data_IF_058023364557
#
_entry.id   IF_058023364557
#
_cell.length_a   1.000
_cell.length_b   1.000
_cell.length_c   1.000
_cell.angle_alpha   90.00
_cell.angle_beta   90.00
_cell.angle_gamma   90.00
#
_symmetry.space_group_name_H-M   'P 1'
#
loop_
_entity.id
_entity.type
_entity.pdbx_description
1 polymer ?
#
# COMPACT_ATOMS: atom_id res chain seq x y z
N UNK A 1 -1.52 -10.56 0.28
CA UNK A 1 -1.15 -8.68 1.25
C UNK A 1 -2.87 -8.60 1.96
N UNK A 2 -2.15 -8.06 2.97
CA UNK A 2 -3.32 -8.03 3.99
C UNK A 2 -2.33 -6.05 4.80
N UNK A 3 -3.93 -5.16 4.38
CA UNK A 3 -3.88 -4.22 5.41
C UNK A 3 -5.18 -3.88 6.18
N UNK A 4 -4.50 -3.58 7.93
CA UNK A 4 -5.73 -3.34 8.62
C UNK A 4 -5.87 -1.87 9.26
N UNK A 5 -6.70 -1.07 9.21
CA UNK A 5 -6.70 0.33 9.76
C UNK A 5 -8.41 0.30 10.24
N UNK A 6 -8.18 0.84 11.29
CA UNK A 6 -9.87 1.21 11.81
C UNK A 6 -10.85 0.02 12.19
N UNK A 7 -10.29 -0.43 12.32
CA UNK A 7 -10.28 -2.15 12.65
C UNK A 7 -11.20 -2.22 11.48
N UNK A 8 -10.92 -2.20 10.44
CA UNK A 8 -11.22 -3.05 9.03
C UNK A 8 -9.85 -3.71 8.59
N UNK A 9 -10.37 -4.50 7.98
CA UNK A 9 -9.02 -5.29 6.89
C UNK A 9 -9.33 -5.79 5.80
N UNK A 10 -8.84 -4.81 5.05
CA UNK A 10 -8.55 -5.33 3.44
C UNK A 10 -7.67 -6.08 2.86
N UNK A 11 -8.08 -7.09 2.16
CA UNK A 11 -7.65 -8.56 1.66
C UNK A 11 -7.74 -7.97 0.13
N UNK A 12 -6.27 -8.17 -0.62
CA UNK A 12 -5.49 -8.24 -2.12
C UNK A 12 -4.79 -9.26 -2.34
N UNK A 13 -5.27 -9.63 -3.33
CA UNK A 13 -3.56 -10.09 -4.32
C UNK A 13 -2.38 -8.89 -4.27
N UNK A 14 -3.08 -7.62 -4.62
CA UNK A 14 -1.86 -6.39 -5.21
C UNK A 14 -2.04 -5.52 -4.54
N UNK A 15 -1.29 -4.68 -4.12
CA UNK A 15 -1.29 -3.52 -3.28
C UNK A 15 -2.22 -2.48 -3.61
N UNK A 16 -2.60 -2.37 -5.64
CA UNK A 16 -3.43 -1.78 -5.94
C UNK A 16 -5.00 -2.41 -5.11
N UNK A 17 -5.60 -3.46 -5.36
CA UNK A 17 -6.27 -3.72 -4.83
C UNK A 17 -6.83 -3.74 -3.42
N UNK A 18 -5.42 -3.32 -2.61
CA UNK A 18 -5.90 -2.88 -1.45
C UNK A 18 -6.37 -1.58 -1.20
N UNK A 19 -5.82 -0.50 -1.82
CA UNK A 19 -5.65 0.92 -1.54
C UNK A 19 -7.25 1.32 -2.58
N UNK A 20 -7.90 0.46 -3.41
CA UNK A 20 -8.60 0.30 -4.08
C UNK A 20 -10.18 0.12 -2.94
N UNK A 21 -9.59 -1.25 -2.46
CA UNK A 21 -10.77 -0.97 -1.57
C UNK A 21 -10.81 -0.26 -0.45
N UNK A 22 -9.50 0.33 -0.11
CA UNK A 22 -9.84 1.34 1.02
C UNK A 22 -10.38 2.64 0.20
N UNK A 23 -9.96 2.87 -0.66
CA UNK A 23 -10.89 4.60 -1.42
C UNK A 23 -12.44 3.87 -1.35
N UNK A 24 -12.53 3.26 -1.70
CA UNK A 24 -14.01 2.76 -1.80
C UNK A 24 -14.86 3.09 -0.32
N UNK A 25 -14.73 2.29 0.93
CA UNK A 25 -14.54 2.43 2.08
C UNK A 25 -14.38 4.14 2.60
N UNK A 26 -13.88 4.68 1.97
CA UNK A 26 -13.66 6.50 2.12
C UNK A 26 -14.52 7.08 1.90
N UNK A 27 -15.77 7.61 2.35
CA UNK A 27 -17.23 8.41 2.53
C UNK A 27 -16.44 9.81 2.03
N UNK A 28 -15.32 10.40 2.14
CA UNK A 28 -15.02 11.63 1.91
C UNK A 28 -14.33 12.13 1.04
N UNK A 29 -14.00 10.42 -0.23
CA UNK A 29 -13.33 10.85 -1.17
C UNK A 29 -14.24 11.10 -2.59
N UNK A 30 -14.41 12.01 -3.31
CA UNK A 30 -15.41 12.11 -3.88
C UNK A 30 -15.64 11.42 -5.31
N UNK A 31 -13.92 11.23 -5.79
CA UNK A 31 -13.39 10.79 -6.93
C UNK A 31 -13.56 9.46 -7.22
N UNK A 32 -13.95 8.96 -6.30
CA UNK A 32 -13.80 6.87 -6.45
C UNK A 32 -13.36 6.02 -7.63
N UNK A 33 -13.14 5.01 -7.85
CA UNK A 33 -12.33 4.55 -9.01
C UNK A 33 -11.98 5.57 -10.21
N UNK A 34 -11.32 6.73 -9.94
CA UNK A 34 -10.47 7.75 -10.76
C UNK A 34 -9.21 7.25 -11.21
N UNK A 35 -8.09 7.86 -10.75
CA UNK A 35 -6.39 7.89 -10.75
C UNK A 35 -6.24 7.45 -9.62
N UNK A 36 -5.63 6.31 -9.15
CA UNK A 36 -4.89 5.57 -7.82
C UNK A 36 -4.09 6.73 -7.28
N UNK A 37 -3.08 7.33 -7.96
CA UNK A 37 -2.43 8.41 -7.50
C UNK A 37 -3.13 9.76 -7.19
N UNK A 38 -4.14 9.98 -7.38
CA UNK A 38 -4.98 11.20 -6.98
C UNK A 38 -5.86 11.11 -5.23
N UNK A 39 -6.32 9.52 -5.05
CA UNK A 39 -6.52 9.36 -3.95
C UNK A 39 -5.43 8.94 -2.82
N UNK A 40 -4.20 8.82 -3.20
CA UNK A 40 -2.66 8.78 -2.50
C UNK A 40 -2.60 9.77 -2.03
N UNK A 41 -2.44 10.82 -2.95
CA UNK A 41 -2.14 12.39 -2.87
C UNK A 41 -3.03 12.82 -1.71
N UNK A 42 -4.65 12.89 -2.39
CA UNK A 42 -5.70 13.14 -1.39
C UNK A 42 -5.27 12.50 0.06
N UNK A 43 -5.01 11.15 0.21
CA UNK A 43 -5.58 10.50 1.39
C UNK A 43 -4.18 11.36 2.26
N UNK A 44 -2.84 11.12 1.46
CA UNK A 44 -1.93 11.56 2.29
C UNK A 44 -1.82 13.03 3.06
N UNK A 45 -2.88 14.20 2.12
CA UNK A 45 -2.57 15.34 2.18
C UNK A 45 -3.89 15.52 3.38
N UNK A 46 -4.19 15.01 4.23
CA UNK A 46 -5.56 14.87 5.01
C UNK A 46 -4.70 14.00 6.08
N UNK A 47 -3.37 13.61 5.88
CA UNK A 47 -2.90 13.41 7.48
C UNK A 47 -1.37 14.01 7.33
N UNK A 48 -1.32 15.13 6.65
CA UNK A 48 0.09 16.05 6.53
C UNK A 48 0.74 16.36 7.71
N UNK A 49 0.01 16.20 9.20
CA UNK A 49 -0.14 16.66 10.38
C UNK A 49 1.36 15.32 10.89
N UNK A 50 1.10 14.24 10.22
CA UNK A 50 1.68 13.42 10.62
C UNK A 50 2.10 12.39 9.81
N UNK A 51 2.18 12.84 8.11
CA UNK A 51 2.76 11.76 7.16
C UNK A 51 3.32 13.33 6.21
N UNK A 52 4.53 13.25 6.06
CA UNK A 52 5.22 14.48 5.30
C UNK A 52 4.59 13.95 3.51
N UNK A 53 4.10 14.75 2.90
CA UNK A 53 3.59 14.18 1.53
C UNK A 53 5.09 13.85 0.58
N UNK A 54 5.84 14.46 0.84
CA UNK A 54 7.30 13.93 0.25
C UNK A 54 7.80 12.72 0.60
N UNK A 55 7.52 12.08 1.63
CA UNK A 55 7.16 10.32 1.97
C UNK A 55 7.30 9.86 0.52
N UNK A 56 6.52 10.01 -0.31
CA UNK A 56 5.36 9.34 -1.27
C UNK A 56 5.87 9.54 -2.57
N UNK A 57 6.83 8.92 -3.17
CA UNK A 57 7.08 9.18 -4.82
C UNK A 57 6.09 8.75 -5.72
N UNK A 58 5.36 10.00 -6.38
CA UNK A 58 4.03 9.95 -6.56
C UNK A 58 4.59 9.90 -8.26
N UNK A 59 5.82 9.71 -8.88
CA UNK A 59 5.98 10.17 -10.61
C UNK A 59 5.43 8.76 -11.27
N UNK A 60 4.96 9.79 -12.06
CA UNK A 60 4.71 8.90 -13.47
C UNK A 60 5.20 7.83 -13.85
N UNK A 61 6.56 8.43 -13.81
CA UNK A 61 7.68 6.42 -14.03
C UNK A 61 7.38 5.66 -13.24
N UNK A 62 7.02 5.58 -11.97
CA UNK A 62 6.46 4.52 -11.22
C UNK A 62 4.95 3.79 -11.52
N UNK A 63 5.34 2.29 -11.17
CA UNK A 63 3.86 1.81 -11.52
C UNK A 63 2.96 1.76 -10.39
N UNK A 64 2.32 1.57 -10.99
CA UNK A 64 0.90 2.68 -9.77
C UNK A 64 0.76 0.90 -8.66
N UNK A 65 1.33 -0.10 -8.92
CA UNK A 65 1.69 -1.16 -7.89
C UNK A 65 2.65 -0.55 -6.99
N UNK A 66 3.55 -0.19 -7.45
CA UNK A 66 5.20 0.01 -6.75
C UNK A 66 4.34 1.36 -5.46
N UNK A 67 3.58 2.03 -6.13
CA UNK A 67 3.44 3.61 -5.80
C UNK A 67 2.26 3.02 -4.45
N UNK A 68 1.17 2.41 -5.04
CA UNK A 68 0.12 1.72 -4.08
C UNK A 68 1.19 1.17 -2.59
N UNK A 69 2.21 0.15 -3.33
CA UNK A 69 2.53 -0.73 -2.01
C UNK A 69 3.67 0.01 -1.03
N UNK A 70 4.47 1.19 -1.48
CA UNK A 70 5.29 2.22 -0.61
C UNK A 70 4.31 3.37 0.07
N UNK A 71 2.61 3.29 -0.18
CA UNK A 71 1.96 3.90 0.47
C UNK A 71 1.38 2.89 1.32
N UNK A 72 1.25 1.75 1.20
CA UNK A 72 1.10 0.54 2.56
C UNK A 72 1.97 0.63 3.43
N UNK A 73 3.22 0.47 2.95
CA UNK A 73 4.65 0.62 4.24
C UNK A 73 4.59 1.85 4.51
N UNK A 74 4.25 2.94 4.21
CA UNK A 74 4.15 4.18 4.52
C UNK A 74 3.33 4.43 5.75
N UNK A 75 2.47 4.37 5.61
CA UNK A 75 1.08 3.85 6.78
C UNK A 75 1.57 3.23 7.79
N UNK A 76 2.25 1.76 8.04
CA UNK A 76 2.69 1.05 8.38
C UNK A 76 3.59 1.76 9.40
N UNK A 77 4.86 2.07 8.71
CA UNK A 77 5.78 2.99 9.20
C UNK A 77 5.97 4.06 10.26
N UNK A 78 4.27 4.71 10.02
CA UNK A 78 3.71 5.79 10.59
C UNK A 78 2.56 5.28 11.73
N UNK A 79 2.19 4.47 11.94
CA UNK A 79 1.17 3.95 12.50
C UNK A 79 -0.13 4.05 12.21
N UNK A 80 -0.32 4.05 11.21
CA UNK A 80 -2.01 4.71 10.65
C UNK A 80 -2.63 3.19 10.67
N UNK A 81 -1.85 2.17 10.36
CA UNK A 81 -2.28 1.04 9.79
C UNK A 81 -1.26 -0.22 10.19
N UNK A 82 -2.04 -1.49 9.53
CA UNK A 82 -0.95 -2.38 9.78
C UNK A 82 -0.92 -2.84 8.31
N UNK A 83 0.40 -3.04 7.23
CA UNK A 83 0.64 -3.84 6.62
C UNK A 83 1.61 -5.34 6.53
N UNK A 84 0.77 -6.46 5.99
CA UNK A 84 1.24 -7.55 6.24
C UNK A 84 1.65 -8.34 4.60
N UNK A 85 2.38 -7.91 3.90
CA UNK A 85 2.98 -9.23 2.85
C UNK A 85 3.23 -10.20 2.98
N UNK A 86 2.09 -10.90 2.54
CA UNK A 86 2.55 -12.41 2.65
C UNK A 86 3.66 -13.27 1.02
N UNK A 87 3.85 -12.20 0.60
CA UNK A 87 4.07 -12.24 -1.14
C UNK A 87 6.14 -13.37 0.02
N UNK A 88 6.06 -14.12 -0.48
CA UNK A 88 7.78 -14.73 0.00
C UNK A 88 8.57 -13.90 -0.08
N UNK A 89 9.37 -13.15 0.50
CA UNK A 89 10.87 -12.17 0.50
C UNK A 89 11.29 -13.33 -0.81
N UNK A 90 12.11 -12.72 -1.30
CA UNK A 90 12.83 -12.63 -2.68
C UNK A 90 14.12 -13.66 -1.87
N UNK A 91 14.48 -13.67 -0.50
CA UNK A 91 15.10 -13.99 -0.09
C UNK A 91 15.19 -15.59 0.84
N UNK A 92 13.76 -15.82 0.82
CA UNK A 92 13.19 -16.84 1.13
C UNK A 92 12.84 -17.83 -0.42
N UNK A 93 12.97 -17.05 -1.43
CA UNK A 93 12.54 -18.25 -2.27
C UNK A 93 14.60 -18.48 -3.06
N UNK A 94 14.98 -17.71 -2.85
CA UNK A 94 16.83 -18.69 -3.36
C UNK A 94 17.10 -19.13 -2.21
N UNK A 95 17.00 -19.12 -0.75
CA UNK A 95 17.06 -20.43 0.04
C UNK A 95 16.41 -21.83 -0.26
N UNK A 96 15.07 -22.09 -0.95
CA UNK A 96 14.33 -23.09 -1.09
C UNK A 96 15.27 -23.35 -2.39
N UNK A 97 15.61 -22.71 -3.32
CA UNK A 97 16.37 -23.21 -4.20
C UNK A 97 17.74 -24.20 -3.84
N UNK A 98 18.48 -23.36 -3.03
CA UNK A 98 19.80 -24.06 -2.22
C UNK A 98 19.82 -25.04 -2.09
N UNK A 99 18.14 -25.28 -1.11
CA UNK A 99 17.76 -26.58 0.15
C UNK A 99 17.22 -27.72 -0.69
N UNK A 100 16.73 -27.57 -2.41
CA UNK A 100 16.77 -28.99 -3.18
C UNK A 100 17.94 -29.33 -3.98
N UNK A 101 19.04 -28.99 -3.80
CA UNK A 101 19.94 -29.39 -4.76
C UNK A 101 20.81 -30.74 -3.70
N UNK A 102 20.44 -31.03 -2.69
CA UNK A 102 21.00 -32.42 -2.41
C UNK A 102 20.48 -33.52 -2.19
#
# INVERSE_FOLDING_TARGET
MIFICDNKKYLGKTAVRIVRAVERDMAEYANKGGSIRDFLVWSLARMADRIPLRELDVSPNLADETIAFNYLCLLDNYEIGTFYDTRPSPSAAIERRAANRN
#
